data_IF_370592125838
#
_entry.id   IF_370592125838
#
_cell.length_a   1.000
_cell.length_b   1.000
_cell.length_c   1.000
_cell.angle_alpha   90.00
_cell.angle_beta   90.00
_cell.angle_gamma   90.00
#
_symmetry.space_group_name_H-M   'P 1'
#
loop_
_entity.id
_entity.type
_entity.pdbx_description
1 polymer ?
#
# COMPACT_ATOMS: atom_id res chain seq x y z
N UNK A 1 -41.09 2.26 -9.26
CA UNK A 1 -39.58 2.05 -8.70
C UNK A 1 -38.46 1.50 -10.18
N UNK A 2 -37.60 2.78 -10.24
CA UNK A 2 -36.86 2.52 -11.53
C UNK A 2 -37.46 3.36 -12.75
N UNK A 3 -38.43 4.01 -12.81
CA UNK A 3 -38.66 4.91 -14.47
C UNK A 3 -37.73 5.20 -14.63
N UNK A 4 -36.47 6.11 -14.55
CA UNK A 4 -35.78 6.73 -14.88
C UNK A 4 -34.68 5.48 -15.44
N UNK A 5 -34.36 4.59 -14.65
CA UNK A 5 -33.29 3.71 -15.03
C UNK A 5 -33.64 2.56 -16.20
N UNK A 6 -34.93 2.51 -16.97
CA UNK A 6 -35.43 1.81 -17.66
C UNK A 6 -35.76 2.86 -18.62
N UNK A 7 -35.85 4.20 -19.08
CA UNK A 7 -36.15 4.75 -20.10
C UNK A 7 -35.29 4.67 -20.97
N UNK A 8 -33.81 4.69 -20.31
CA UNK A 8 -32.65 4.88 -20.61
C UNK A 8 -31.43 4.29 -20.82
N UNK A 9 -31.65 2.89 -21.65
CA UNK A 9 -30.17 2.04 -21.14
C UNK A 9 -28.83 2.41 -21.46
N UNK A 10 -29.01 3.39 -22.61
CA UNK A 10 -27.25 3.98 -22.61
C UNK A 10 -27.11 4.86 -21.51
N UNK A 11 -27.67 5.96 -20.70
CA UNK A 11 -27.63 6.70 -19.70
C UNK A 11 -27.20 5.54 -18.38
N UNK A 12 -28.12 4.18 -18.22
CA UNK A 12 -27.75 3.83 -17.42
C UNK A 12 -26.21 3.15 -17.42
N UNK A 13 -25.98 2.69 -18.82
CA UNK A 13 -24.55 2.26 -18.95
C UNK A 13 -23.58 3.76 -18.67
N UNK A 14 -23.91 4.69 -19.29
CA UNK A 14 -22.92 5.72 -18.96
C UNK A 14 -22.72 6.17 -17.26
N UNK A 15 -23.65 5.69 -16.60
CA UNK A 15 -23.53 5.96 -15.53
C UNK A 15 -23.36 5.01 -14.50
N UNK A 16 -22.89 4.12 -14.85
CA UNK A 16 -22.55 2.90 -13.88
C UNK A 16 -21.16 3.03 -14.89
N UNK A 17 -20.35 2.91 -15.77
CA UNK A 17 -19.20 3.85 -16.37
C UNK A 17 -18.64 4.47 -15.44
N UNK A 18 -19.45 5.69 -15.59
CA UNK A 18 -19.12 6.99 -14.25
C UNK A 18 -18.66 6.44 -12.85
N UNK A 19 -19.33 5.71 -12.60
CA UNK A 19 -19.18 4.80 -10.84
C UNK A 19 -17.75 4.18 -10.93
N UNK A 20 -17.67 3.70 -12.21
CA UNK A 20 -16.69 2.59 -11.86
C UNK A 20 -14.97 3.54 -12.56
N UNK A 21 -15.04 4.56 -12.98
CA UNK A 21 -14.12 5.11 -12.97
C UNK A 21 -13.84 6.03 -11.97
N UNK A 22 -15.16 6.36 -10.98
CA UNK A 22 -14.52 7.25 -9.52
C UNK A 22 -14.16 5.78 -9.06
N UNK A 23 -14.27 5.20 -8.56
CA UNK A 23 -14.10 3.68 -7.43
C UNK A 23 -12.88 3.33 -8.22
N UNK A 24 -12.33 3.05 -9.87
CA UNK A 24 -11.02 3.21 -10.10
C UNK A 24 -9.84 4.70 -9.58
N UNK A 25 -10.63 5.58 -10.08
CA UNK A 25 -9.24 6.39 -9.24
C UNK A 25 -9.16 6.90 -7.72
N UNK A 26 -10.34 6.20 -7.39
CA UNK A 26 -10.17 6.13 -5.57
C UNK A 26 -9.28 4.64 -5.40
N UNK A 27 -9.58 3.71 -5.83
CA UNK A 27 -8.44 2.83 -5.70
C UNK A 27 -7.45 3.05 -5.91
N UNK A 28 -6.80 3.66 -7.42
CA UNK A 28 -5.38 4.23 -7.54
C UNK A 28 -4.96 5.11 -7.24
N UNK A 29 -5.69 5.87 -6.21
CA UNK A 29 -5.03 6.97 -5.20
C UNK A 29 -5.36 6.47 -3.60
N UNK A 30 -5.80 5.32 -3.49
CA UNK A 30 -5.83 4.80 -2.42
C UNK A 30 -4.61 3.99 -1.96
N UNK A 31 -4.55 2.87 -3.39
CA UNK A 31 -3.21 2.21 -3.00
C UNK A 31 -1.73 2.60 -3.81
N UNK A 32 -1.59 4.02 -4.24
CA UNK A 32 -0.69 5.04 -4.26
C UNK A 32 -0.63 6.00 -3.47
N UNK A 33 -1.58 6.51 -2.65
CA UNK A 33 -1.00 7.14 -1.31
C UNK A 33 -1.41 6.38 -0.37
N UNK A 34 -1.66 5.32 0.21
CA UNK A 34 -1.82 4.37 1.01
C UNK A 34 -0.58 4.57 2.02
N UNK A 35 -0.62 5.37 3.18
CA UNK A 35 0.20 6.05 3.60
C UNK A 35 1.46 4.86 4.40
N UNK A 36 2.60 5.50 3.68
CA UNK A 36 3.39 4.16 3.43
C UNK A 36 3.55 3.63 4.66
N UNK A 37 3.08 2.47 5.15
CA UNK A 37 3.75 1.74 5.63
C UNK A 37 5.10 1.24 5.56
N UNK A 38 5.60 0.77 4.45
CA UNK A 38 6.78 0.58 4.57
C UNK A 38 7.96 1.55 4.30
N UNK A 39 8.23 2.59 4.32
CA UNK A 39 9.04 3.36 4.94
C UNK A 39 8.98 3.32 6.66
N UNK A 40 7.72 3.13 6.72
CA UNK A 40 8.22 3.52 8.59
C UNK A 40 8.75 1.63 9.23
N UNK A 41 7.83 0.65 8.42
CA UNK A 41 8.43 -0.77 8.11
C UNK A 41 9.81 -0.95 8.05
N UNK A 42 10.86 -0.17 7.10
CA UNK A 42 11.59 -0.45 6.57
C UNK A 42 12.43 0.50 7.68
N UNK A 43 11.95 1.40 8.13
CA UNK A 43 12.91 2.13 9.01
C UNK A 43 12.96 1.29 10.36
N UNK A 44 11.94 0.84 10.69
CA UNK A 44 11.63 0.28 12.16
C UNK A 44 12.25 -0.60 12.46
N UNK A 45 11.97 -1.71 11.49
CA UNK A 45 12.66 -3.13 11.23
C UNK A 45 14.65 -2.92 11.47
N UNK A 46 15.32 -1.81 10.67
CA UNK A 46 16.35 -1.39 10.49
C UNK A 46 16.77 -0.92 12.03
N UNK A 47 16.40 0.11 12.54
CA UNK A 47 16.53 0.65 13.94
C UNK A 47 16.33 -0.54 15.13
N UNK A 48 15.54 -1.43 15.01
CA UNK A 48 15.50 -2.82 15.70
C UNK A 48 17.01 -3.20 15.72
N UNK A 49 17.28 -3.29 14.73
CA UNK A 49 18.79 -4.18 13.80
C UNK A 49 19.72 -3.41 14.39
N UNK A 50 19.90 -2.15 14.04
CA UNK A 50 20.93 -1.24 14.63
C UNK A 50 21.30 -1.35 16.32
N UNK A 51 20.16 -1.87 17.16
CA UNK A 51 19.53 -1.73 18.37
C UNK A 51 20.05 -0.53 18.99
N UNK A 52 19.34 0.65 18.02
CA UNK A 52 19.35 2.42 18.48
C UNK A 52 17.58 2.04 18.95
N UNK A 53 16.97 1.75 18.87
CA UNK A 53 15.76 1.45 19.09
C UNK A 53 15.23 0.03 20.02
N UNK A 54 15.58 0.80 21.68
CA UNK A 54 15.30 -0.48 22.51
C UNK A 54 13.68 -1.07 22.77
N UNK A 55 12.91 -0.23 22.17
CA UNK A 55 11.59 -0.48 22.47
C UNK A 55 10.66 -1.51 21.21
N UNK A 56 10.29 -2.25 21.65
CA UNK A 56 9.36 -3.19 20.04
C UNK A 56 7.64 -2.01 20.06
N UNK A 57 7.71 -2.03 18.48
CA UNK A 57 6.38 -1.86 18.21
C UNK A 57 5.49 -2.83 17.86
N UNK A 58 4.45 -3.57 19.05
CA UNK A 58 3.94 -4.86 18.71
C UNK A 58 2.99 -4.91 17.15
N UNK A 59 2.36 -3.45 17.21
CA UNK A 59 1.75 -3.21 15.81
C UNK A 59 2.55 -3.64 14.62
N UNK A 60 3.29 -2.82 14.71
CA UNK A 60 3.95 -3.19 13.61
C UNK A 60 4.94 -4.30 13.38
N UNK A 61 5.44 -5.19 14.45
CA UNK A 61 5.50 -6.73 14.02
C UNK A 61 4.67 -7.43 13.50
N UNK A 62 3.27 -7.24 14.19
CA UNK A 62 2.13 -7.84 13.72
C UNK A 62 2.09 -7.30 12.02
N UNK A 63 1.68 -6.03 11.77
CA UNK A 63 1.70 -5.80 10.50
C UNK A 63 2.90 -6.45 9.55
N UNK A 64 4.13 -6.54 9.48
CA UNK A 64 4.77 -7.07 9.30
C UNK A 64 5.32 -8.93 9.10
N UNK A 65 4.36 -9.14 10.28
CA UNK A 65 4.30 -10.77 9.99
C UNK A 65 3.08 -10.83 9.00
N UNK A 66 1.81 -10.38 9.29
CA UNK A 66 0.72 -10.57 8.15
C UNK A 66 1.32 -10.69 6.73
N UNK A 67 1.62 -9.20 6.07
CA UNK A 67 2.26 -8.90 5.25
C UNK A 67 3.28 -9.86 4.68
N UNK A 68 4.01 -10.46 5.37
CA UNK A 68 5.20 -11.25 4.91
C UNK A 68 5.85 -10.24 4.63
N UNK A 69 7.45 -10.56 5.63
CA UNK A 69 8.56 -9.39 5.72
C UNK A 69 8.87 -9.98 3.40
N UNK A 70 9.01 -11.09 2.87
CA UNK A 70 9.60 -10.99 1.96
C UNK A 70 8.82 -10.46 0.92
N UNK A 71 7.83 -9.61 1.00
CA UNK A 71 6.86 -9.07 0.27
C UNK A 71 7.21 -7.51 0.43
N UNK A 72 7.06 -7.25 1.75
CA UNK A 72 7.29 -5.94 2.17
C UNK A 72 8.78 -5.49 2.13
N UNK A 73 9.54 -6.13 2.03
CA UNK A 73 11.23 -6.01 1.61
C UNK A 73 12.06 -6.18 0.67
N UNK A 74 10.99 -6.52 -0.36
CA UNK A 74 11.44 -7.20 -1.64
C UNK A 74 12.70 -7.94 -1.49
N UNK A 75 12.23 -9.33 -0.98
CA UNK A 75 13.20 -10.51 -0.66
C UNK A 75 14.12 -10.04 0.62
N UNK A 76 13.55 -9.45 1.69
CA UNK A 76 14.12 -9.48 3.09
C UNK A 76 14.97 -8.06 3.45
N UNK A 77 15.11 -8.09 4.70
CA UNK A 77 16.01 -6.90 4.97
C UNK A 77 17.06 -6.66 4.95
N UNK A 78 17.49 -5.86 4.17
CA UNK A 78 18.90 -5.36 3.64
C UNK A 78 19.93 -4.87 4.87
N UNK A 79 20.70 -5.39 5.17
CA UNK A 79 22.12 -4.88 6.09
C UNK A 79 22.50 -3.83 6.13
N UNK A 80 22.74 -3.44 4.73
CA UNK A 80 23.44 -2.00 4.44
C UNK A 80 22.17 -0.61 4.29
N UNK A 81 22.88 0.90 4.68
CA UNK A 81 21.53 1.76 4.25
C UNK A 81 21.12 1.97 2.98
N UNK A 82 22.07 1.65 2.26
CA UNK A 82 21.89 1.88 0.73
C UNK A 82 20.72 0.88 0.23
N UNK A 83 21.09 -0.70 0.69
CA UNK A 83 20.37 -1.25 0.20
C UNK A 83 18.92 -1.10 0.70
N UNK A 84 18.69 -0.46 1.74
CA UNK A 84 17.33 -0.62 2.32
C UNK A 84 16.40 0.80 1.30
N UNK A 85 17.30 1.62 1.37
CA UNK A 85 16.80 2.91 0.08
C UNK A 85 16.41 2.30 -1.07
N UNK A 86 17.09 1.15 -1.37
CA UNK A 86 16.99 0.81 -3.21
C UNK A 86 15.76 0.04 -2.62
N UNK A 87 15.52 -1.04 -1.61
CA UNK A 87 14.60 -1.89 -1.78
C UNK A 87 13.46 -1.34 -1.05
N UNK A 88 13.10 -0.33 -0.96
CA UNK A 88 11.96 1.10 -0.58
C UNK A 88 11.44 1.59 -1.30
N UNK A 89 12.60 1.93 -2.52
CA UNK A 89 12.53 2.34 -3.86
C UNK A 89 11.69 1.74 -4.88
N UNK A 90 12.13 0.02 -4.84
CA UNK A 90 11.50 -1.03 -5.23
C UNK A 90 9.85 -1.09 -5.01
N UNK A 91 10.22 -1.53 -3.88
CA UNK A 91 8.80 -1.57 -3.17
C UNK A 91 7.72 -0.75 -3.35
N UNK A 92 8.64 0.82 -3.93
CA UNK A 92 6.79 1.59 -4.14
C UNK A 92 6.91 2.14 -5.94
N UNK A 93 8.01 0.77 -6.74
CA UNK A 93 7.19 0.92 -8.05
C UNK A 93 8.27 1.97 -8.81
N UNK A 94 9.32 3.00 -7.90
CA UNK A 94 10.26 3.51 -8.47
C UNK A 94 11.82 2.91 -8.97
#
# INVERSE_FOLDING_TARGET
KHYLLQRDPLWCGLLLYNFRMVAYECSTILASRGVSILPVAHLYKRLRQSQHLPTQWPDMDHVISAQGANHLFVGGLPSSSDGCAKRLALALGM
#
